data_IF_813565047827
#
_entry.id   IF_813565047827
#
_cell.length_a   1.000
_cell.length_b   1.000
_cell.length_c   1.000
_cell.angle_alpha   90.00
_cell.angle_beta   90.00
_cell.angle_gamma   90.00
#
_symmetry.space_group_name_H-M   'P 1'
#
loop_
_entity.id
_entity.type
_entity.pdbx_description
1 polymer ?
#
# COMPACT_ATOMS: atom_id res chain seq x y z
N UNK A 1 -2.77 19.24 6.11
CA UNK A 1 -4.45 18.28 6.21
C UNK A 1 -4.50 18.16 4.84
N UNK A 2 -4.29 16.49 5.26
CA UNK A 2 -4.91 15.48 3.87
C UNK A 2 -6.21 15.16 3.52
N UNK A 3 -6.78 16.06 2.65
CA UNK A 3 -8.50 16.11 2.30
C UNK A 3 -8.48 14.78 2.88
N UNK A 4 -7.68 13.64 0.93
CA UNK A 4 -7.89 12.34 0.37
C UNK A 4 -8.06 11.70 1.77
N UNK A 5 -6.79 11.79 2.81
CA UNK A 5 -7.25 10.84 3.99
C UNK A 5 -8.35 10.86 4.92
N UNK A 6 -8.43 12.50 5.03
CA UNK A 6 -9.44 12.28 5.70
C UNK A 6 -10.90 12.15 5.03
N UNK A 7 -11.27 11.80 3.82
CA UNK A 7 -11.98 11.59 3.12
C UNK A 7 -12.42 10.35 3.17
N UNK A 8 -11.20 9.15 3.32
CA UNK A 8 -11.16 8.00 3.58
C UNK A 8 -11.92 7.46 4.71
N UNK A 9 -11.41 8.44 5.67
CA UNK A 9 -11.85 8.26 7.21
C UNK A 9 -13.38 8.48 7.47
N UNK A 10 -13.90 9.79 6.65
CA UNK A 10 -15.47 10.05 6.47
C UNK A 10 -16.18 9.02 5.90
N UNK A 11 -15.40 8.26 4.62
CA UNK A 11 -15.84 6.72 3.92
C UNK A 11 -16.38 5.59 5.17
N UNK A 12 -15.05 5.52 6.37
CA UNK A 12 -15.18 4.54 7.01
C UNK A 12 -16.62 4.51 8.00
N UNK A 13 -16.34 5.97 8.66
CA UNK A 13 -17.60 6.00 9.61
C UNK A 13 -18.92 5.97 8.96
N UNK A 14 -18.97 6.85 7.69
CA UNK A 14 -20.73 6.35 6.84
C UNK A 14 -20.71 5.03 6.87
N UNK A 15 -20.02 4.14 6.64
CA UNK A 15 -20.04 3.02 6.20
C UNK A 15 -20.83 2.67 7.66
N UNK A 16 -19.83 2.64 8.68
CA UNK A 16 -20.24 1.79 9.74
C UNK A 16 -21.81 2.53 10.15
N UNK A 17 -21.92 3.98 9.96
CA UNK A 17 -23.35 4.24 10.02
C UNK A 17 -24.39 3.69 9.78
N UNK A 18 -24.54 3.68 8.14
CA UNK A 18 -25.11 2.87 7.17
C UNK A 18 -25.55 1.55 7.22
N UNK A 19 -24.18 0.75 8.40
CA UNK A 19 -24.08 -0.72 8.54
C UNK A 19 -25.23 -0.72 10.11
N UNK A 20 -25.37 0.48 10.84
CA UNK A 20 -25.94 0.44 12.27
C UNK A 20 -27.35 0.57 12.19
N UNK A 21 -27.84 1.24 10.79
CA UNK A 21 -28.98 1.80 10.61
C UNK A 21 -30.03 0.82 9.95
N UNK A 22 -29.22 -0.63 9.14
CA UNK A 22 -29.96 -1.48 8.39
C UNK A 22 -29.87 -2.24 9.32
N UNK A 23 -31.58 -2.41 9.49
CA UNK A 23 -32.21 -3.93 10.40
C UNK A 23 -32.03 -5.00 9.92
N UNK A 24 -31.51 -5.80 8.36
CA UNK A 24 -31.18 -6.59 8.02
C UNK A 24 -29.69 -7.07 8.08
N UNK A 25 -28.67 -6.00 8.60
CA UNK A 25 -27.50 -6.15 8.81
C UNK A 25 -26.91 -5.75 10.04
N UNK A 26 -26.53 -7.28 10.95
CA UNK A 26 -25.84 -7.01 12.23
C UNK A 26 -26.94 -6.47 12.96
N UNK A 27 -28.65 -7.04 12.97
CA UNK A 27 -29.43 -6.88 14.10
C UNK A 27 -29.15 -6.81 15.30
N UNK A 28 -29.46 -5.51 16.21
CA UNK A 28 -29.39 -6.17 17.63
C UNK A 28 -27.50 -6.05 18.48
N UNK A 29 -27.08 -5.38 16.93
CA UNK A 29 -25.18 -5.42 17.05
C UNK A 29 -25.11 -3.67 16.60
N UNK A 30 -24.27 -2.77 17.44
CA UNK A 30 -23.79 -1.76 17.04
C UNK A 30 -22.48 -1.53 17.14
N UNK A 31 -21.93 -1.51 15.53
CA UNK A 31 -20.53 -1.29 15.21
C UNK A 31 -20.18 0.34 15.62
N UNK A 32 -18.60 -0.08 16.72
CA UNK A 32 -18.12 1.06 17.27
C UNK A 32 -16.86 1.04 16.27
N UNK A 33 -15.89 2.38 16.18
CA UNK A 33 -15.17 2.41 15.84
C UNK A 33 -13.55 3.03 16.52
N UNK A 34 -12.69 3.16 16.29
CA UNK A 34 -11.33 3.85 16.80
C UNK A 34 -10.54 4.10 15.60
N UNK A 35 -10.26 5.38 15.04
CA UNK A 35 -9.43 5.97 13.97
C UNK A 35 -7.88 6.50 14.80
N UNK A 36 -7.16 6.09 13.53
CA UNK A 36 -6.08 6.99 14.00
C UNK A 36 -5.46 7.38 12.77
N UNK A 37 -4.34 8.72 12.53
CA UNK A 37 -3.97 9.01 11.56
C UNK A 37 -2.18 8.25 11.45
N UNK A 38 -2.00 7.66 10.28
CA UNK A 38 -0.77 6.77 10.48
C UNK A 38 0.54 8.33 9.70
N UNK A 39 0.04 8.90 9.53
CA UNK A 39 0.41 10.04 8.71
C UNK A 39 1.69 9.91 7.62
N UNK A 40 1.43 9.29 7.24
CA UNK A 40 2.02 8.18 6.12
C UNK A 40 3.65 7.81 6.62
N UNK A 41 3.28 7.72 8.09
CA UNK A 41 4.68 7.08 8.29
C UNK A 41 4.60 5.83 8.68
N UNK A 42 5.52 4.90 8.40
CA UNK A 42 5.95 3.41 8.93
C UNK A 42 5.23 3.22 10.39
N UNK A 43 6.58 4.08 11.33
CA UNK A 43 6.47 3.74 12.71
C UNK A 43 5.13 4.17 13.13
N UNK A 44 4.25 5.33 12.88
CA UNK A 44 3.66 5.96 12.83
C UNK A 44 2.09 5.02 12.79
N UNK A 45 1.97 4.34 12.00
CA UNK A 45 0.85 3.58 11.69
C UNK A 45 1.01 2.19 12.20
N UNK A 46 2.28 1.74 12.44
CA UNK A 46 2.28 0.42 13.07
C UNK A 46 2.16 0.49 14.60
N UNK A 47 2.52 1.37 15.12
CA UNK A 47 1.99 1.75 16.81
C UNK A 47 0.52 2.02 17.13
N UNK A 48 0.09 2.49 15.93
CA UNK A 48 -1.37 2.68 16.03
C UNK A 48 -2.38 1.74 15.60
N UNK A 49 -1.52 0.40 15.02
CA UNK A 49 -2.25 -0.62 14.65
C UNK A 49 -1.95 -1.25 15.90
N UNK A 50 -1.03 -1.69 16.46
CA UNK A 50 -0.86 -2.22 17.87
C UNK A 50 -1.56 -1.66 18.88
N UNK A 51 -1.68 -0.34 19.18
CA UNK A 51 -2.63 0.45 19.95
C UNK A 51 -4.34 -0.15 19.84
N UNK A 52 -4.62 -0.12 18.61
CA UNK A 52 -6.17 -0.63 18.22
C UNK A 52 -6.13 -2.16 18.72
N UNK A 53 -5.11 -3.06 18.43
CA UNK A 53 -5.02 -4.73 18.32
C UNK A 53 -5.29 -4.55 20.10
N UNK A 54 -4.22 -3.96 20.81
CA UNK A 54 -4.00 -4.25 22.31
C UNK A 54 -5.16 -3.46 23.13
N UNK A 55 -5.82 -2.51 22.78
CA UNK A 55 -6.92 -1.88 23.28
C UNK A 55 -5.81 -0.85 24.50
N UNK A 56 -4.44 -0.85 24.03
CA UNK A 56 -3.84 0.16 25.30
C UNK A 56 -3.74 1.69 24.51
N UNK A 57 -4.09 2.50 25.74
CA UNK A 57 -3.34 3.87 25.24
C UNK A 57 -2.29 3.99 26.27
N UNK A 58 -1.55 4.91 26.29
CA UNK A 58 -0.39 5.13 26.92
C UNK A 58 0.30 4.76 28.13
N UNK A 59 -0.70 5.00 28.78
CA UNK A 59 -0.63 4.55 30.45
C UNK A 59 -1.46 3.24 30.71
N UNK A 60 -0.43 1.91 31.45
CA UNK A 60 -0.37 1.27 31.83
C UNK A 60 -0.87 1.18 33.19
N UNK A 61 -2.07 1.47 33.71
CA UNK A 61 -2.42 1.00 35.21
C UNK A 61 -3.15 -0.04 35.50
N UNK A 62 -1.80 -0.82 36.66
CA UNK A 62 -2.05 -2.30 36.88
C UNK A 62 -3.24 -2.66 37.76
N UNK A 63 -3.26 -1.62 38.74
CA UNK A 63 -4.56 -1.52 39.35
C UNK A 63 -6.27 -1.15 39.19
N UNK A 64 -6.51 -0.90 37.90
CA UNK A 64 -7.43 -0.59 37.57
C UNK A 64 -8.36 -1.82 36.39
N UNK A 65 -9.80 -1.88 36.99
CA UNK A 65 -10.07 -2.99 36.01
C UNK A 65 -9.79 -2.48 34.54
N UNK A 66 -9.52 -2.70 33.54
CA UNK A 66 -9.21 -2.28 32.50
C UNK A 66 -10.11 -1.03 31.85
N UNK A 67 -9.30 -0.24 32.32
CA UNK A 67 -9.40 1.36 32.20
C UNK A 67 -9.22 1.97 30.63
N UNK A 68 -9.29 1.54 29.12
CA UNK A 68 -8.76 1.61 28.09
C UNK A 68 -9.89 1.39 27.37
N UNK A 69 -9.69 1.72 25.48
CA UNK A 69 -10.87 1.04 24.85
C UNK A 69 -10.34 0.08 24.04
N UNK A 70 -11.47 -1.15 24.25
CA UNK A 70 -11.18 -2.54 24.14
C UNK A 70 -10.56 -2.30 22.60
N UNK A 71 -10.03 -3.81 22.63
CA UNK A 71 -9.41 -4.09 21.52
C UNK A 71 -10.04 -4.33 20.35
N UNK A 72 -9.85 -4.18 19.68
CA UNK A 72 -10.82 -3.97 17.90
C UNK A 72 -10.93 -5.18 17.62
N UNK A 73 -11.61 -5.77 17.18
CA UNK A 73 -11.95 -7.70 16.43
C UNK A 73 -11.27 -7.87 15.33
N UNK A 74 -10.77 -5.84 14.31
CA UNK A 74 -10.10 -6.13 12.99
C UNK A 74 -10.21 -4.59 12.54
N UNK A 75 -9.06 -4.36 11.74
CA UNK A 75 -8.51 -3.20 11.29
C UNK A 75 -8.81 -2.77 9.56
N UNK A 76 -9.13 -1.77 9.21
CA UNK A 76 -9.55 -1.53 7.91
C UNK A 76 -8.72 -0.49 7.70
N UNK A 77 -7.47 -0.49 6.60
CA UNK A 77 -6.32 -0.14 6.25
C UNK A 77 -5.17 -1.03 6.29
N UNK A 78 -4.01 -0.73 6.17
CA UNK A 78 -3.15 0.85 5.74
C UNK A 78 -3.71 0.96 4.42
N UNK A 79 -3.29 1.56 3.81
CA UNK A 79 -3.13 2.08 2.52
C UNK A 79 -1.49 1.62 1.41
N UNK A 80 -0.75 1.60 2.71
CA UNK A 80 0.61 1.50 1.98
C UNK A 80 0.91 -0.18 2.08
N UNK A 81 1.55 -0.78 1.08
CA UNK A 81 2.11 -2.04 1.32
C UNK A 81 2.99 -2.22 2.22
N UNK A 82 3.83 -1.46 2.32
CA UNK A 82 5.36 -1.48 3.10
C UNK A 82 4.11 -1.30 4.97
N UNK A 83 3.38 -0.33 4.85
CA UNK A 83 2.79 -0.38 6.71
C UNK A 83 2.04 -1.85 6.43
N UNK A 84 1.17 -2.15 5.63
CA UNK A 84 0.24 -3.66 5.66
C UNK A 84 0.80 -4.71 5.87
N UNK A 85 2.38 -4.66 5.85
CA UNK A 85 3.42 -5.45 5.33
C UNK A 85 4.12 -5.72 6.83
N UNK A 86 4.53 -4.60 7.58
CA UNK A 86 4.98 -4.47 8.93
C UNK A 86 3.82 -4.92 9.99
N UNK A 87 2.49 -4.07 9.69
CA UNK A 87 1.49 -4.84 10.42
C UNK A 87 1.30 -6.24 10.58
N UNK A 88 1.18 -6.82 9.42
CA UNK A 88 0.30 -8.04 9.07
C UNK A 88 1.20 -9.26 9.69
N UNK A 89 2.64 -8.67 9.52
CA UNK A 89 3.73 -9.57 9.93
C UNK A 89 3.53 -9.55 11.68
N UNK A 90 3.27 -9.14 12.58
CA UNK A 90 3.05 -8.96 14.02
C UNK A 90 1.57 -9.24 14.05
N UNK A 91 0.58 -8.85 13.79
CA UNK A 91 -0.90 -8.75 14.16
C UNK A 91 -1.29 -10.10 13.29
N UNK A 92 -0.67 -10.83 12.44
CA UNK A 92 -1.18 -12.10 11.87
C UNK A 92 -0.90 -13.32 12.76
N UNK A 93 0.52 -13.22 13.92
CA UNK A 93 0.32 -14.42 15.13
C UNK A 93 -0.98 -14.11 15.72
N UNK A 94 -1.36 -13.21 15.88
CA UNK A 94 -2.67 -13.00 16.87
C UNK A 94 -3.92 -13.13 16.18
N UNK A 95 -3.70 -13.48 14.66
CA UNK A 95 -5.07 -13.76 13.89
C UNK A 95 -6.19 -12.41 14.01
N UNK A 96 -5.73 -11.28 14.13
CA UNK A 96 -6.10 -10.32 14.12
C UNK A 96 -6.00 -9.58 12.39
N UNK A 97 -7.65 -10.40 11.83
CA UNK A 97 -8.09 -9.84 10.56
C UNK A 97 -7.64 -8.26 10.08
N UNK A 98 -6.82 -7.99 9.30
CA UNK A 98 -6.74 -6.73 8.06
C UNK A 98 -7.07 -6.64 7.49
N UNK A 99 -8.42 -5.92 7.04
CA UNK A 99 -8.56 -5.35 5.35
C UNK A 99 -8.19 -4.15 4.85
N UNK A 100 -6.90 -4.15 4.02
CA UNK A 100 -6.91 -3.14 3.50
C UNK A 100 -7.52 -2.75 2.41
N UNK A 101 -7.94 -1.20 2.04
CA UNK A 101 -8.74 -1.09 0.89
C UNK A 101 -7.53 0.06 -0.33
N UNK A 102 -6.54 -0.20 -0.74
CA UNK A 102 -5.27 0.35 -1.51
C UNK A 102 -4.09 -0.23 -1.32
N UNK A 103 -3.50 -1.32 -0.16
CA UNK A 103 -2.29 -2.39 -0.34
C UNK A 103 -2.21 -3.24 -1.23
N UNK A 104 -1.51 -2.97 -2.95
CA UNK A 104 -1.94 -3.96 -3.79
C UNK A 104 -1.02 -4.77 -4.41
N UNK A 105 0.51 -4.34 -3.26
CA UNK A 105 1.85 -5.37 -3.67
C UNK A 105 1.51 -6.97 -3.49
N UNK A 106 1.99 -7.74 -4.63
CA UNK A 106 1.82 -9.54 -4.70
C UNK A 106 2.28 -10.02 -3.73
N UNK A 107 2.96 -9.57 -2.63
CA UNK A 107 3.64 -10.16 -1.58
C UNK A 107 2.52 -10.23 -0.55
N UNK A 108 2.06 -9.62 -0.59
CA UNK A 108 0.63 -9.68 0.48
C UNK A 108 -0.28 -10.80 0.26
N UNK A 109 -0.38 -11.53 -1.17
CA UNK A 109 -1.01 -12.20 -1.16
C UNK A 109 -0.65 -13.75 -0.52
N UNK A 110 0.72 -13.84 0.19
CA UNK A 110 1.16 -15.22 0.68
C UNK A 110 0.38 -15.35 2.31
N UNK A 111 -0.52 -16.61 2.12
CA UNK A 111 -1.34 -16.83 3.55
C UNK A 111 -0.23 -17.15 4.14
N UNK A 112 1.15 -18.04 3.98
CA UNK A 112 1.38 -18.42 4.89
C UNK A 112 2.07 -17.12 5.95
N UNK A 113 2.64 -16.11 5.08
CA UNK A 113 3.39 -14.81 5.93
C UNK A 113 1.96 -14.07 6.33
N UNK A 114 1.08 -13.80 5.71
CA UNK A 114 -0.13 -12.56 5.96
C UNK A 114 -1.41 -13.54 6.08
N UNK A 115 -1.76 -14.40 7.10
CA UNK A 115 -2.91 -15.28 7.50
C UNK A 115 -3.97 -14.59 7.69
N UNK A 116 -3.68 -13.60 8.08
CA UNK A 116 -4.99 -12.59 8.56
C UNK A 116 -5.62 -10.95 7.82
N UNK A 117 -4.37 -11.41 6.64
CA UNK A 117 -4.50 -9.96 5.69
C UNK A 117 -5.41 -10.24 4.84
N UNK A 118 -6.23 -9.39 4.45
CA UNK A 118 -7.42 -8.99 3.11
C UNK A 118 -6.76 -7.68 2.51
N UNK A 119 -8.02 -7.51 1.35
CA UNK A 119 -8.11 -6.60 0.41
C UNK A 119 -9.62 -6.36 -0.50
N UNK A 120 -9.73 -5.45 -0.42
CA UNK A 120 -10.90 -4.91 -1.72
C UNK A 120 -10.58 -4.44 -2.86
N UNK A 121 -8.69 -4.58 -2.89
CA UNK A 121 -8.51 -4.32 -4.83
C UNK A 121 -7.45 -5.51 -4.66
N UNK A 122 -7.66 -5.41 -6.53
CA UNK A 122 -6.71 -6.62 -6.98
C UNK A 122 -5.04 -6.56 -6.33
N UNK A 123 -4.34 -7.74 -6.88
CA UNK A 123 -3.07 -7.70 -6.58
C UNK A 123 -2.20 -6.92 -7.86
N UNK A 124 -1.14 -6.62 -7.94
CA UNK A 124 -0.67 -5.63 -8.61
C UNK A 124 -0.25 -6.92 -9.71
N UNK A 125 -0.16 -8.31 -9.74
CA UNK A 125 0.41 -9.04 -10.65
C UNK A 125 -0.71 -9.08 -11.29
N UNK A 126 -1.84 -8.63 -11.28
CA UNK A 126 -2.53 -8.56 -12.29
C UNK A 126 -2.22 -6.94 -13.33
N UNK A 127 -1.72 -6.04 -12.47
CA UNK A 127 -1.62 -4.71 -12.97
C UNK A 127 -0.37 -4.83 -14.10
N UNK A 128 0.67 -5.92 -12.95
CA UNK A 128 2.28 -6.03 -14.49
C UNK A 128 1.70 -6.64 -15.36
N UNK A 129 1.01 -7.57 -15.51
CA UNK A 129 0.48 -8.51 -16.20
C UNK A 129 -0.07 -7.64 -17.29
N UNK A 130 -1.36 -6.83 -16.88
CA UNK A 130 -1.92 -5.94 -17.74
C UNK A 130 -0.92 -5.25 -18.57
N UNK A 131 0.10 -4.33 -18.10
CA UNK A 131 0.88 -3.57 -18.51
C UNK A 131 1.92 -4.27 -19.66
N UNK A 132 2.61 -5.50 -19.49
CA UNK A 132 3.17 -6.37 -20.13
C UNK A 132 2.15 -6.32 -21.59
N UNK A 133 0.77 -6.60 -21.51
CA UNK A 133 0.14 -7.20 -22.48
C UNK A 133 -0.22 -5.85 -23.49
N UNK A 134 0.25 -4.65 -22.70
CA UNK A 134 0.01 -3.33 -23.43
C UNK A 134 1.19 -3.07 -24.52
N UNK A 135 2.25 -3.25 -23.64
CA UNK A 135 3.68 -3.31 -24.18
C UNK A 135 3.51 -4.46 -25.52
N UNK A 136 2.79 -5.69 -26.02
CA UNK A 136 2.81 -5.94 -26.18
C UNK A 136 2.18 -5.92 -27.57
N UNK A 137 1.07 -5.29 -27.25
CA UNK A 137 0.19 -5.00 -28.00
C UNK A 137 0.52 -3.87 -29.04
N UNK A 138 1.34 -3.21 -28.46
CA UNK A 138 1.56 -1.46 -29.39
C UNK A 138 3.31 -2.12 -30.33
N UNK A 139 3.66 -3.32 -29.68
CA UNK A 139 4.88 -3.61 -30.39
C UNK A 139 6.36 -3.39 -29.47
N UNK A 140 5.90 -2.52 -28.45
CA UNK A 140 6.81 -1.50 -27.81
C UNK A 140 7.62 -2.92 -27.21
N UNK A 141 9.26 -3.17 -27.53
CA UNK A 141 9.64 -4.11 -26.91
C UNK A 141 10.73 -3.21 -26.07
N UNK A 142 11.38 -2.23 -25.85
CA UNK A 142 12.15 -1.67 -25.32
C UNK A 142 11.59 -0.28 -24.37
N UNK A 143 11.30 -0.20 -23.49
CA UNK A 143 10.82 0.51 -21.88
C UNK A 143 11.71 0.81 -20.90
N UNK A 144 11.50 1.85 -20.22
CA UNK A 144 12.39 1.97 -19.00
C UNK A 144 11.25 1.89 -17.82
N UNK A 145 12.03 1.57 -16.54
CA UNK A 145 11.22 1.14 -15.51
C UNK A 145 11.63 2.29 -14.21
N UNK A 146 10.17 2.88 -13.76
CA UNK A 146 10.70 3.86 -12.91
C UNK A 146 9.84 3.62 -11.54
N UNK A 147 10.31 3.17 -10.48
CA UNK A 147 9.98 2.41 -9.32
C UNK A 147 9.71 3.51 -7.99
N UNK A 148 9.20 3.47 -7.12
CA UNK A 148 8.80 4.17 -6.02
C UNK A 148 9.74 3.16 -4.77
N UNK A 149 10.90 3.96 -4.09
CA UNK A 149 11.53 3.20 -2.88
C UNK A 149 10.73 2.91 -1.67
N UNK A 150 10.37 1.84 -2.29
CA UNK A 150 9.38 0.64 -1.11
C UNK A 150 8.81 -0.82 -1.37
N UNK A 151 8.44 -0.99 -0.69
CA UNK A 151 7.72 -2.72 -0.98
C UNK A 151 6.90 -2.38 -2.40
N UNK A 152 6.27 -1.48 -2.48
CA UNK A 152 5.21 -1.81 -3.38
C UNK A 152 5.90 -1.71 -5.21
N UNK A 153 7.06 -0.37 -5.28
CA UNK A 153 7.60 -0.74 -5.96
C UNK A 153 8.88 -1.69 -6.39
N UNK A 154 9.38 -1.82 -6.15
CA UNK A 154 10.14 -2.94 -5.43
C UNK A 154 9.77 -4.47 -6.14
N UNK A 155 8.64 -4.87 -5.45
CA UNK A 155 7.91 -6.26 -5.88
C UNK A 155 7.88 -6.15 -7.56
N UNK A 156 6.47 -5.30 -7.55
CA UNK A 156 6.47 -4.80 -8.96
C UNK A 156 7.51 -4.59 -9.81
N UNK A 157 8.89 -4.11 -9.42
CA UNK A 157 9.99 -4.15 -10.48
C UNK A 157 10.17 -5.94 -10.60
N UNK A 158 10.64 -6.56 -9.70
CA UNK A 158 10.89 -7.99 -9.41
C UNK A 158 9.56 -8.90 -10.41
N UNK A 159 8.75 -8.55 -10.52
CA UNK A 159 7.48 -9.03 -11.23
C UNK A 159 7.67 -8.39 -12.82
N UNK A 160 8.26 -7.50 -12.98
CA UNK A 160 8.51 -6.92 -14.37
C UNK A 160 9.91 -7.44 -15.03
N UNK A 161 10.89 -7.53 -13.91
CA UNK A 161 11.98 -8.72 -14.18
C UNK A 161 11.36 -9.82 -14.52
N UNK A 162 10.74 -10.56 -14.00
CA UNK A 162 10.91 -12.18 -14.06
C UNK A 162 9.64 -12.41 -15.27
N UNK A 163 8.51 -11.73 -15.68
CA UNK A 163 7.38 -12.08 -16.40
C UNK A 163 7.63 -11.15 -17.73
N UNK A 164 8.38 -9.99 -18.02
CA UNK A 164 8.63 -9.30 -19.20
C UNK A 164 9.00 -9.67 -20.41
N UNK A 165 10.09 -10.74 -19.90
CA UNK A 165 11.06 -10.76 -20.87
C UNK A 165 10.26 -12.47 -21.44
N UNK A 166 9.71 -13.89 -20.22
CA UNK A 166 9.60 -14.99 -20.70
C UNK A 166 8.31 -14.54 -21.76
N UNK A 167 6.98 -13.66 -21.19
CA UNK A 167 6.19 -13.34 -21.92
C UNK A 167 6.21 -12.38 -23.28
N UNK A 168 7.26 -12.79 -23.84
CA UNK A 168 7.68 -12.00 -25.15
C UNK A 168 7.41 -10.63 -25.12
N UNK A 169 7.07 -9.97 -23.91
CA UNK A 169 7.01 -8.17 -23.79
C UNK A 169 8.33 -7.46 -23.96
N UNK A 170 9.45 -8.24 -24.63
CA UNK A 170 10.57 -7.10 -24.60
C UNK A 170 11.57 -6.96 -23.53
N UNK A 171 12.31 -6.36 -23.52
CA UNK A 171 13.46 -5.67 -22.28
C UNK A 171 13.35 -4.51 -21.54
N UNK A 172 13.80 -4.57 -20.46
CA UNK A 172 13.86 -2.85 -19.74
C UNK A 172 15.23 -2.37 -20.01
N UNK A 173 15.11 -1.83 -20.64
CA UNK A 173 16.21 -0.45 -20.52
C UNK A 173 16.95 0.15 -19.58
N UNK A 174 16.21 0.46 -18.80
CA UNK A 174 17.03 0.90 -17.24
C UNK A 174 15.86 -0.01 -16.55
N UNK A 175 16.08 0.54 -15.06
CA UNK A 175 14.86 0.48 -13.81
C UNK A 175 15.76 1.61 -12.79
N UNK A 176 14.41 2.52 -12.45
CA UNK A 176 15.46 3.36 -11.51
C UNK A 176 14.29 3.70 -10.34
N UNK A 177 15.20 3.76 -9.09
CA UNK A 177 14.21 4.29 -8.14
C UNK A 177 13.85 5.64 -8.19
N UNK A 178 12.64 6.21 -7.62
CA UNK A 178 12.33 7.66 -7.68
C UNK A 178 12.80 7.81 -6.07
N UNK A 179 13.57 8.54 -5.29
CA UNK A 179 14.07 9.14 -4.15
C UNK A 179 12.66 9.90 -3.63
N UNK A 180 12.83 9.46 -2.13
CA UNK A 180 11.28 10.28 -1.24
C UNK A 180 11.99 11.64 -1.02
N UNK A 181 10.68 12.47 -2.00
CA UNK A 181 11.28 13.69 -1.41
C UNK A 181 11.86 14.18 -2.99
N UNK A 182 12.37 15.44 -2.31
CA UNK A 182 13.26 16.67 -3.22
C UNK A 182 14.69 16.41 -3.01
N UNK A 183 15.11 15.51 -4.19
CA UNK A 183 16.32 15.54 -3.86
C UNK A 183 16.99 15.32 -5.49
N UNK A 184 16.94 16.52 -5.76
CA UNK A 184 17.36 16.98 -7.43
C UNK A 184 18.89 16.59 -7.68
N UNK A 185 19.72 16.23 -7.29
CA UNK A 185 21.01 15.34 -7.71
C UNK A 185 20.49 13.80 -8.26
N UNK A 186 19.28 13.36 -7.28
CA UNK A 186 19.69 12.23 -7.87
C UNK A 186 18.72 12.04 -9.03
N UNK A 187 17.55 12.95 -8.69
CA UNK A 187 16.93 12.99 -9.77
C UNK A 187 17.26 13.28 -11.56
N UNK A 188 18.40 14.43 -11.42
CA UNK A 188 19.06 14.76 -12.45
C UNK A 188 19.77 13.32 -12.87
N UNK A 189 20.84 12.76 -12.28
CA UNK A 189 21.30 11.76 -12.37
C UNK A 189 20.05 10.43 -13.18
N UNK A 190 18.80 10.46 -12.73
CA UNK A 190 17.93 9.45 -13.16
C UNK A 190 17.51 9.85 -14.90
N UNK A 191 17.13 11.72 -14.78
CA UNK A 191 16.60 12.49 -16.14
C UNK A 191 18.03 11.56 -17.12
N UNK A 192 18.97 11.87 -16.57
CA UNK A 192 20.26 11.79 -17.57
C UNK A 192 20.61 10.29 -18.39
N UNK A 193 19.86 9.28 -16.95
CA UNK A 193 19.97 7.86 -17.49
C UNK A 193 18.85 7.83 -18.88
N UNK A 194 17.93 8.31 -18.33
CA UNK A 194 16.32 8.26 -19.19
C UNK A 194 17.09 9.07 -20.91
N UNK A 195 18.03 10.66 -20.64
CA UNK A 195 18.03 10.78 -22.01
C UNK A 195 18.89 10.05 -22.37
N UNK A 196 19.78 9.35 -21.82
CA UNK A 196 21.11 8.58 -22.56
C UNK A 196 20.40 7.34 -23.52
N UNK A 197 18.96 6.97 -22.98
CA UNK A 197 18.31 5.56 -24.02
C UNK A 197 17.54 5.71 -24.51
N UNK A 198 17.76 4.86 -25.83
CA UNK A 198 16.47 4.65 -26.90
C UNK A 198 14.98 4.36 -26.38
N UNK A 199 14.25 3.97 -24.96
CA UNK A 199 13.51 3.81 -24.60
C UNK A 199 12.50 5.13 -25.00
N UNK A 200 11.58 5.00 -25.50
CA UNK A 200 10.31 5.73 -25.35
C UNK A 200 9.08 6.02 -24.94
N UNK A 201 9.21 4.84 -24.33
CA UNK A 201 8.11 3.96 -23.35
C UNK A 201 8.94 3.69 -22.42
N UNK A 202 7.96 4.72 -20.97
CA UNK A 202 8.38 4.40 -19.41
C UNK A 202 7.31 4.27 -18.71
N UNK A 203 7.24 3.06 -18.14
CA UNK A 203 6.74 2.48 -17.02
C UNK A 203 6.98 2.89 -15.74
N UNK A 204 5.56 3.33 -15.11
CA UNK A 204 5.83 4.23 -13.62
C UNK A 204 5.25 3.16 -12.65
N UNK A 205 5.80 2.49 -11.84
CA UNK A 205 5.45 1.86 -10.67
C UNK A 205 5.83 2.52 -9.49
N UNK A 206 5.06 3.49 -8.78
CA UNK A 206 5.45 4.44 -7.75
C UNK A 206 3.99 5.07 -7.38
N UNK A 207 4.11 6.03 -5.94
CA UNK A 207 2.86 6.95 -5.75
C UNK A 207 2.89 8.14 -6.38
N UNK A 208 2.17 9.00 -6.87
CA UNK A 208 2.15 10.14 -7.37
C UNK A 208 3.30 11.20 -6.95
N UNK A 209 3.04 11.56 -5.66
CA UNK A 209 4.22 12.13 -5.08
C UNK A 209 5.47 11.90 -5.68
N UNK A 210 6.51 10.59 -5.87
CA UNK A 210 7.25 10.63 -6.25
C UNK A 210 7.46 11.13 -7.86
N UNK A 211 6.59 11.38 -8.80
CA UNK A 211 6.95 11.65 -10.17
C UNK A 211 6.95 13.29 -10.09
N UNK A 212 5.98 13.36 -9.54
CA UNK A 212 6.11 15.55 -9.36
C UNK A 212 7.57 16.14 -8.89
N UNK A 213 8.80 15.38 -8.68
CA UNK A 213 9.79 15.74 -8.28
C UNK A 213 10.73 15.78 -9.80
N UNK A 214 10.35 14.33 -10.25
CA UNK A 214 10.96 14.24 -11.73
C UNK A 214 10.42 14.75 -12.88
N UNK A 215 8.95 15.01 -12.91
CA UNK A 215 8.09 15.91 -13.90
C UNK A 215 9.00 17.30 -14.18
N UNK A 216 9.24 17.68 -12.77
CA UNK A 216 10.15 19.28 -12.83
C UNK A 216 11.53 19.72 -13.27
N UNK A 217 12.25 18.31 -13.03
CA UNK A 217 13.64 18.48 -14.10
C UNK A 217 13.62 18.13 -15.67
#
# INVERSE_FOLDING_TARGET
FDVIGFRQAQTMAFAIHEINRNSNLLPNVTLGYSLYDNCRTLGIGFRAALSLASGKEDQVTLHEPCVGTPPVLGIVGDSSSTRCIAISTVLGLYRVPMVSYFATCSCLSDRQKFPSFFRTIPSDAFQVRAMIQILKRFGWTWAGLLISDDDYGVHAARSFHSDLAPSGGGCLAYTEILPWGDNPDELRRIVNVMKKSTARVVIVFAQESHMIYLMKE
#
